data_IF_765059426229
#
_entry.id   IF_765059426229
#
_cell.length_a   1.000
_cell.length_b   1.000
_cell.length_c   1.000
_cell.angle_alpha   90.00
_cell.angle_beta   90.00
_cell.angle_gamma   90.00
#
_symmetry.space_group_name_H-M   'P 1'
#
loop_
_entity.id
_entity.type
_entity.pdbx_description
1 polymer ?
2 water ?
#
# COMPACT_ATOMS: atom_id res chain seq x y z
N UNK A 12 8.93 -9.22 -21.22
CA UNK A 12 7.65 -8.54 -21.39
C UNK A 12 7.67 -7.06 -21.05
N UNK A 13 6.67 -6.64 -20.28
CA UNK A 13 6.50 -5.24 -19.88
C UNK A 13 7.13 -5.01 -18.51
N UNK A 14 7.36 -3.73 -18.19
CA UNK A 14 7.97 -3.35 -16.93
C UNK A 14 6.95 -3.37 -15.81
N UNK A 15 7.27 -4.08 -14.74
CA UNK A 15 6.37 -4.16 -13.60
C UNK A 15 6.59 -2.98 -12.66
N UNK A 16 5.58 -2.64 -11.85
CA UNK A 16 5.75 -1.54 -10.86
C UNK A 16 6.57 -2.01 -9.66
N UNK A 17 7.89 -1.94 -9.83
CA UNK A 17 8.82 -2.50 -8.86
C UNK A 17 9.35 -1.47 -7.86
N UNK A 18 8.78 -0.27 -7.83
CA UNK A 18 9.08 0.71 -6.81
C UNK A 18 7.79 1.33 -6.30
N UNK A 19 7.76 1.82 -5.07
CA UNK A 19 6.52 2.42 -4.57
C UNK A 19 6.10 3.63 -5.37
N UNK A 20 4.80 3.85 -5.41
CA UNK A 20 4.17 4.95 -6.15
C UNK A 20 3.57 5.95 -5.17
N UNK A 21 4.04 7.20 -5.20
CA UNK A 21 3.39 8.23 -4.40
C UNK A 21 2.09 8.65 -5.08
N UNK A 22 1.00 8.58 -4.34
CA UNK A 22 -0.35 8.73 -4.89
C UNK A 22 -1.03 9.87 -4.16
N UNK A 23 -1.60 10.79 -4.93
CA UNK A 23 -2.36 11.91 -4.39
C UNK A 23 -3.73 11.90 -5.03
N UNK A 24 -4.76 11.73 -4.21
CA UNK A 24 -6.11 11.86 -4.72
C UNK A 24 -6.72 10.56 -5.17
N UNK A 25 -8.06 10.57 -5.24
CA UNK A 25 -8.81 9.36 -5.58
C UNK A 25 -8.53 8.90 -7.00
N UNK A 26 -8.43 9.82 -7.97
CA UNK A 26 -8.20 9.39 -9.34
C UNK A 26 -6.88 8.65 -9.47
N UNK A 27 -5.82 9.16 -8.82
CA UNK A 27 -4.53 8.48 -8.90
C UNK A 27 -4.57 7.12 -8.23
N UNK A 28 -5.28 7.02 -7.11
CA UNK A 28 -5.38 5.72 -6.43
C UNK A 28 -6.17 4.75 -7.29
N UNK A 29 -7.30 5.21 -7.84
CA UNK A 29 -8.08 4.37 -8.74
C UNK A 29 -7.26 3.88 -9.91
N UNK A 30 -6.37 4.73 -10.43
CA UNK A 30 -5.55 4.29 -11.55
C UNK A 30 -4.67 3.10 -11.14
N UNK A 31 -4.13 3.15 -9.92
CA UNK A 31 -3.22 2.08 -9.49
C UNK A 31 -4.01 0.82 -9.17
N UNK A 32 -5.14 0.96 -8.47
CA UNK A 32 -5.88 -0.24 -8.07
C UNK A 32 -6.62 -0.87 -9.24
N UNK A 33 -6.86 -0.15 -10.33
CA UNK A 33 -7.48 -0.76 -11.50
C UNK A 33 -6.47 -1.35 -12.46
N UNK A 34 -5.21 -0.90 -12.41
CA UNK A 34 -4.15 -1.36 -13.30
C UNK A 34 -3.28 -2.45 -12.69
N UNK A 35 -3.45 -2.75 -11.40
CA UNK A 35 -2.66 -3.76 -10.71
C UNK A 35 -3.62 -4.62 -9.88
N UNK A 36 -3.49 -5.95 -9.99
CA UNK A 36 -4.46 -6.81 -9.32
C UNK A 36 -4.39 -6.63 -7.82
N UNK A 37 -3.19 -6.57 -7.24
CA UNK A 37 -3.04 -6.43 -5.80
C UNK A 37 -2.27 -5.15 -5.53
N UNK A 38 -2.76 -4.33 -4.61
CA UNK A 38 -2.11 -3.07 -4.26
C UNK A 38 -2.02 -2.97 -2.75
N UNK A 39 -0.83 -2.67 -2.23
CA UNK A 39 -0.64 -2.32 -0.83
C UNK A 39 -0.54 -0.80 -0.74
N UNK A 40 -1.53 -0.18 -0.10
CA UNK A 40 -1.56 1.28 0.08
C UNK A 40 -1.06 1.61 1.47
N UNK A 41 0.05 2.35 1.52
CA UNK A 41 0.71 2.74 2.77
C UNK A 41 0.30 4.17 3.08
N UNK A 42 -0.59 4.33 4.06
CA UNK A 42 -1.03 5.66 4.49
C UNK A 42 -0.09 6.13 5.59
N UNK A 43 0.60 7.24 5.34
CA UNK A 43 1.70 7.69 6.18
C UNK A 43 1.59 9.18 6.51
N UNK A 44 2.39 9.60 7.49
CA UNK A 44 2.69 10.99 7.76
C UNK A 44 4.20 11.13 7.93
N UNK A 45 4.78 12.21 7.40
CA UNK A 45 6.24 12.34 7.41
C UNK A 45 6.79 12.64 8.79
N UNK A 46 5.93 13.03 9.73
CA UNK A 46 6.35 13.30 11.11
C UNK A 46 6.24 12.08 12.00
N UNK A 47 5.86 10.93 11.45
CA UNK A 47 5.62 9.72 12.23
C UNK A 47 6.79 8.76 12.07
N UNK A 48 7.40 8.38 13.20
CA UNK A 48 8.57 7.53 13.21
C UNK A 48 8.34 6.16 12.62
N UNK A 49 7.36 5.41 13.14
CA UNK A 49 7.04 4.11 12.52
C UNK A 49 6.74 4.20 11.03
N UNK A 50 6.15 5.31 10.57
CA UNK A 50 5.95 5.47 9.13
C UNK A 50 7.27 5.49 8.37
N UNK A 51 8.27 6.22 8.89
CA UNK A 51 9.55 6.24 8.20
C UNK A 51 10.22 4.87 8.19
N UNK A 52 10.03 4.11 9.26
CA UNK A 52 10.61 2.76 9.31
C UNK A 52 9.94 1.84 8.29
N UNK A 53 8.70 2.15 7.91
CA UNK A 53 8.04 1.35 6.89
C UNK A 53 8.58 1.65 5.49
N UNK A 54 9.31 2.76 5.30
CA UNK A 54 9.75 3.17 3.96
C UNK A 54 10.63 2.12 3.30
N UNK A 55 11.69 1.63 3.93
CA UNK A 55 12.49 0.58 3.27
C UNK A 55 11.71 -0.71 3.12
N UNK A 56 10.77 -0.98 4.02
CA UNK A 56 10.01 -2.22 3.99
C UNK A 56 9.08 -2.27 2.78
N UNK A 57 8.28 -1.21 2.59
CA UNK A 57 7.36 -1.26 1.46
C UNK A 57 8.11 -1.11 0.14
N UNK A 58 9.30 -0.52 0.15
CA UNK A 58 10.16 -0.55 -1.02
C UNK A 58 10.54 -1.99 -1.37
N UNK A 59 10.96 -2.75 -0.37
CA UNK A 59 11.30 -4.15 -0.63
C UNK A 59 10.08 -4.93 -1.12
N UNK A 60 8.90 -4.65 -0.57
CA UNK A 60 7.70 -5.35 -1.01
C UNK A 60 7.38 -5.05 -2.47
N UNK A 61 7.55 -3.79 -2.89
CA UNK A 61 7.35 -3.49 -4.30
C UNK A 61 8.35 -4.22 -5.18
N UNK A 62 9.57 -4.40 -4.70
CA UNK A 62 10.62 -5.03 -5.49
C UNK A 62 10.49 -6.54 -5.52
N UNK A 63 9.96 -7.15 -4.46
CA UNK A 63 9.98 -8.59 -4.27
C UNK A 63 8.63 -9.28 -4.40
N UNK A 64 7.54 -8.53 -4.47
CA UNK A 64 6.23 -9.15 -4.63
C UNK A 64 5.56 -8.63 -5.89
N UNK A 65 4.45 -9.27 -6.25
CA UNK A 65 3.63 -8.86 -7.38
C UNK A 65 2.64 -7.75 -7.02
N UNK A 66 2.61 -7.30 -5.78
CA UNK A 66 1.76 -6.16 -5.42
C UNK A 66 2.38 -4.85 -5.87
N UNK A 67 1.55 -3.94 -6.39
CA UNK A 67 1.97 -2.57 -6.50
C UNK A 67 1.87 -1.93 -5.12
N UNK A 68 2.76 -0.99 -4.83
CA UNK A 68 2.73 -0.28 -3.55
C UNK A 68 2.43 1.19 -3.82
N UNK A 69 1.39 1.70 -3.16
CA UNK A 69 1.01 3.11 -3.21
C UNK A 69 1.31 3.73 -1.86
N UNK A 70 1.86 4.95 -1.86
CA UNK A 70 2.14 5.67 -0.62
C UNK A 70 1.31 6.95 -0.62
N UNK A 71 0.52 7.14 0.43
CA UNK A 71 -0.44 8.24 0.48
C UNK A 71 -0.19 9.04 1.76
N UNK A 72 0.12 10.32 1.62
CA UNK A 72 0.31 11.23 2.75
C UNK A 72 -1.05 11.62 3.32
N UNK A 73 -1.34 11.18 4.56
CA UNK A 73 -2.66 11.45 5.12
C UNK A 73 -2.92 12.93 5.32
N UNK A 74 -1.87 13.72 5.56
CA UNK A 74 -2.07 15.15 5.78
C UNK A 74 -2.48 15.87 4.50
N UNK A 75 -2.11 15.34 3.33
CA UNK A 75 -2.45 15.91 2.04
C UNK A 75 -3.61 15.21 1.37
N UNK A 76 -4.19 14.20 2.01
CA UNK A 76 -5.27 13.41 1.43
C UNK A 76 -6.25 13.02 2.53
N UNK A 77 -6.70 14.02 3.30
CA UNK A 77 -7.54 13.79 4.48
C UNK A 77 -8.82 13.03 4.13
N UNK A 78 -9.54 13.56 3.12
CA UNK A 78 -10.80 12.95 2.72
C UNK A 78 -10.59 11.58 2.10
N UNK A 79 -9.52 11.42 1.31
CA UNK A 79 -9.17 10.10 0.78
C UNK A 79 -8.93 9.11 1.91
N UNK A 80 -8.17 9.52 2.93
CA UNK A 80 -7.92 8.64 4.05
C UNK A 80 -9.22 8.27 4.76
N UNK A 81 -10.06 9.28 5.05
CA UNK A 81 -11.33 9.02 5.71
C UNK A 81 -12.21 8.07 4.90
N UNK A 82 -12.15 8.18 3.57
CA UNK A 82 -12.98 7.32 2.71
C UNK A 82 -12.61 5.85 2.83
N UNK A 83 -11.38 5.53 3.22
CA UNK A 83 -10.95 4.16 3.42
C UNK A 83 -10.84 3.81 4.90
N UNK A 84 -11.44 4.61 5.77
CA UNK A 84 -11.45 4.34 7.19
C UNK A 84 -10.10 4.45 7.85
N UNK A 85 -9.20 5.24 7.29
CA UNK A 85 -7.88 5.44 7.88
C UNK A 85 -8.01 6.49 8.98
N UNK A 86 -7.76 6.07 10.22
CA UNK A 86 -7.96 6.94 11.38
C UNK A 86 -6.70 7.10 12.22
N UNK A 87 -5.56 6.78 11.64
CA UNK A 87 -4.29 6.97 12.31
C UNK A 87 -3.21 6.43 11.39
N UNK A 88 -1.96 6.63 11.81
CA UNK A 88 -0.84 6.13 11.00
C UNK A 88 0.15 5.37 11.87
N UNK A 89 0.84 4.36 11.32
CA UNK A 89 0.63 3.81 9.98
C UNK A 89 -0.67 3.03 9.82
N UNK A 90 -1.31 3.14 8.65
CA UNK A 90 -2.36 2.23 8.24
C UNK A 90 -2.00 1.74 6.85
N UNK A 91 -2.07 0.43 6.63
CA UNK A 91 -1.85 -0.14 5.32
C UNK A 91 -3.12 -0.83 4.87
N UNK A 92 -3.59 -0.52 3.65
CA UNK A 92 -4.82 -1.09 3.12
C UNK A 92 -4.43 -1.95 1.93
N UNK A 93 -4.90 -3.18 1.91
CA UNK A 93 -4.63 -4.06 0.77
C UNK A 93 -5.85 -4.07 -0.14
N UNK A 94 -5.63 -3.88 -1.42
CA UNK A 94 -6.67 -3.92 -2.45
C UNK A 94 -6.48 -5.17 -3.30
N UNK A 95 -7.57 -5.83 -3.64
CA UNK A 95 -7.54 -6.92 -4.60
C UNK A 95 -8.61 -6.65 -5.64
N UNK A 96 -8.21 -6.56 -6.89
CA UNK A 96 -9.13 -6.27 -8.00
C UNK A 96 -9.93 -5.01 -7.71
N UNK A 97 -9.26 -4.01 -7.13
CA UNK A 97 -9.86 -2.72 -6.89
C UNK A 97 -10.70 -2.62 -5.64
N UNK A 98 -10.78 -3.68 -4.85
CA UNK A 98 -11.59 -3.82 -3.64
C UNK A 98 -10.71 -3.80 -2.41
N UNK A 99 -10.99 -2.99 -1.39
CA UNK A 99 -10.31 -3.12 -0.11
C UNK A 99 -10.63 -4.46 0.53
N UNK A 100 -9.60 -5.28 0.76
CA UNK A 100 -9.77 -6.62 1.34
C UNK A 100 -9.09 -6.78 2.69
N UNK A 101 -8.08 -5.99 3.04
CA UNK A 101 -7.42 -6.08 4.33
C UNK A 101 -7.04 -4.68 4.78
N UNK A 102 -6.99 -4.49 6.10
CA UNK A 102 -6.45 -3.26 6.66
C UNK A 102 -5.67 -3.61 7.91
N UNK A 103 -4.42 -3.19 7.97
CA UNK A 103 -3.60 -3.42 9.15
C UNK A 103 -3.08 -2.08 9.64
N UNK A 104 -2.93 -1.97 10.96
CA UNK A 104 -2.52 -0.72 11.58
C UNK A 104 -1.27 -0.96 12.40
N UNK A 105 -0.52 0.13 12.61
CA UNK A 105 0.72 0.06 13.34
C UNK A 105 1.85 -0.43 12.47
N UNK A 106 3.03 -0.44 13.07
CA UNK A 106 4.19 -0.98 12.40
C UNK A 106 3.99 -2.47 12.20
N UNK A 107 3.99 -2.90 10.97
CA UNK A 107 3.87 -4.31 10.62
C UNK A 107 5.21 -4.76 10.07
N UNK A 108 5.71 -5.88 10.59
CA UNK A 108 7.00 -6.44 10.21
C UNK A 108 7.00 -6.82 8.73
N UNK A 109 8.17 -6.74 8.09
CA UNK A 109 8.27 -7.03 6.67
C UNK A 109 7.72 -8.42 6.32
N UNK A 110 8.05 -9.42 7.13
CA UNK A 110 7.61 -10.78 6.83
C UNK A 110 6.09 -10.91 6.92
N UNK A 111 5.48 -10.26 7.91
CA UNK A 111 4.03 -10.28 8.05
C UNK A 111 3.34 -9.62 6.85
N UNK A 112 3.88 -8.49 6.38
CA UNK A 112 3.29 -7.83 5.22
C UNK A 112 3.50 -8.66 3.96
N UNK A 113 4.69 -9.26 3.80
CA UNK A 113 4.91 -10.13 2.65
C UNK A 113 3.93 -11.30 2.67
N UNK A 114 3.72 -11.89 3.85
CA UNK A 114 2.76 -12.99 3.95
C UNK A 114 1.34 -12.54 3.62
N UNK A 115 0.98 -11.34 4.06
CA UNK A 115 -0.34 -10.79 3.74
C UNK A 115 -0.49 -10.60 2.24
N UNK A 116 0.52 -10.03 1.59
CA UNK A 116 0.45 -9.82 0.14
C UNK A 116 0.31 -11.15 -0.57
N UNK A 117 1.13 -12.14 -0.20
CA UNK A 117 1.17 -13.41 -0.91
C UNK A 117 -0.12 -14.21 -0.73
N UNK A 118 -0.88 -13.96 0.33
CA UNK A 118 -2.17 -14.63 0.41
C UNK A 118 -3.14 -14.14 -0.64
N UNK A 119 -2.81 -13.07 -1.37
CA UNK A 119 -3.62 -12.60 -2.50
C UNK A 119 -2.92 -12.67 -3.84
N UNK A 120 -1.60 -12.57 -3.88
CA UNK A 120 -0.91 -12.68 -5.17
C UNK A 120 -0.71 -14.12 -5.60
N UNK A 121 -1.08 -15.10 -4.76
CA UNK A 121 -0.93 -16.51 -5.04
C UNK A 121 -2.23 -17.27 -4.80
N UNK A 122 -2.40 -18.36 -5.54
CA UNK A 122 -3.56 -19.24 -5.39
C UNK A 122 -3.56 -19.86 -3.99
N UNK A 123 -4.70 -19.83 -3.31
CA UNK A 123 -4.77 -20.34 -1.94
C UNK A 123 -5.50 -21.70 -1.95
N UNK A 124 -6.67 -21.93 -1.32
CA UNK A 124 -7.20 -23.18 -1.91
C UNK A 124 -7.71 -23.01 -3.33
#
# INVERSE_FOLDING_TARGET
RGSATDTAATTGTASPDEPLYVQGQTELDDVTSDNDVVLADFYADWCGPCQMLEPVVETLAEQTDAAVAKIDVDENQALASAYGVRGVPTLVLFADGEQVEEVVGLQDEDALKDLIESYTELVP
#
